data_IF_063303328483
#
_entry.id   IF_063303328483
#
_cell.length_a   1.000
_cell.length_b   1.000
_cell.length_c   1.000
_cell.angle_alpha   90.00
_cell.angle_beta   90.00
_cell.angle_gamma   90.00
#
_symmetry.space_group_name_H-M   'P 1'
#
loop_
_entity.id
_entity.type
_entity.pdbx_description
1 polymer ?
#
# COMPACT_ATOMS: atom_id res chain seq x y z
N UNK A 1 9.14 -24.71 35.87
CA UNK A 1 8.64 -24.00 36.92
C UNK A 1 7.38 -23.18 35.51
N UNK A 2 6.73 -23.78 35.97
CA UNK A 2 5.68 -23.64 34.95
C UNK A 2 4.86 -22.43 34.91
N UNK A 3 5.09 -21.28 33.72
CA UNK A 3 4.19 -19.75 33.54
C UNK A 3 2.64 -20.56 32.87
N UNK A 4 1.72 -19.70 34.04
CA UNK A 4 0.46 -20.28 33.56
C UNK A 4 0.46 -18.95 32.40
N UNK A 5 -0.26 -19.44 31.24
CA UNK A 5 -1.06 -18.81 30.26
C UNK A 5 -2.61 -18.20 30.57
N UNK A 6 -2.01 -16.94 31.26
CA UNK A 6 -3.62 -15.80 30.99
C UNK A 6 -4.15 -15.93 30.24
N UNK A 7 -5.52 -16.16 30.13
CA UNK A 7 -6.13 -16.18 28.85
C UNK A 7 -7.15 -14.73 29.27
N UNK A 8 -5.86 -13.84 28.17
CA UNK A 8 -6.40 -12.14 27.97
C UNK A 8 -7.14 -12.33 26.53
N UNK A 9 -8.38 -11.35 26.56
CA UNK A 9 -9.10 -11.17 25.43
C UNK A 9 -8.19 -10.36 24.59
N UNK A 10 -8.19 -11.58 23.13
CA UNK A 10 -6.87 -11.19 21.83
C UNK A 10 -7.40 -9.79 21.36
N UNK A 11 -6.73 -8.81 20.83
CA UNK A 11 -6.62 -8.18 19.95
C UNK A 11 -6.16 -8.03 19.26
N UNK A 12 -5.97 -7.99 18.03
CA UNK A 12 -4.72 -8.16 16.91
C UNK A 12 -4.54 -6.85 16.58
N UNK A 13 -3.52 -6.07 16.15
CA UNK A 13 -3.45 -4.80 15.33
C UNK A 13 -3.95 -4.34 14.84
N UNK A 14 -5.52 -4.54 15.04
CA UNK A 14 -6.36 -3.70 14.79
C UNK A 14 -6.92 -3.26 15.38
N UNK A 15 -6.84 -1.79 15.68
CA UNK A 15 -7.95 -1.28 15.87
C UNK A 15 -9.02 -1.58 16.78
N UNK A 16 -8.70 -0.79 18.03
CA UNK A 16 -9.85 -0.55 19.59
C UNK A 16 -10.39 0.57 19.45
N UNK A 17 -12.31 0.57 19.33
CA UNK A 17 -12.84 1.43 19.57
C UNK A 17 -13.17 1.35 20.90
N UNK A 18 -13.17 2.67 21.66
CA UNK A 18 -13.31 2.75 23.44
C UNK A 18 -14.92 1.99 23.19
N UNK A 19 -14.81 1.77 24.55
CA UNK A 19 -16.24 1.09 25.18
C UNK A 19 -17.00 1.98 25.55
N UNK A 20 -18.12 2.11 24.74
CA UNK A 20 -19.65 2.88 24.99
C UNK A 20 -20.26 1.68 25.38
N UNK A 21 -20.48 2.03 26.86
CA UNK A 21 -21.76 1.40 27.74
C UNK A 21 -22.61 1.20 27.42
N UNK A 22 -23.65 0.74 27.01
CA UNK A 22 -25.06 0.73 26.75
C UNK A 22 -25.18 -0.20 27.65
N UNK A 23 -26.57 -0.45 28.41
CA UNK A 23 -27.28 -0.86 29.13
C UNK A 23 -28.60 -1.06 28.81
N UNK A 24 -29.11 -1.98 28.98
CA UNK A 24 -30.39 -2.69 29.35
C UNK A 24 -31.66 -2.46 28.34
N UNK A 25 -32.29 -3.06 27.98
CA UNK A 25 -33.42 -3.72 28.77
C UNK A 25 -34.27 -5.22 27.80
N UNK A 26 -34.61 -6.21 28.51
CA UNK A 26 -35.43 -6.83 28.58
C UNK A 26 -36.45 -6.83 27.61
N UNK A 27 -37.01 -8.68 26.63
CA UNK A 27 -38.11 -9.15 27.32
C UNK A 27 -38.30 -10.14 26.64
N UNK A 28 -38.69 -10.95 26.86
CA UNK A 28 -39.44 -12.52 27.01
C UNK A 28 -40.35 -12.98 25.79
N UNK A 29 -40.15 -14.08 25.27
CA UNK A 29 -41.22 -14.74 25.10
C UNK A 29 -41.03 -16.88 25.48
N UNK A 30 -41.39 -17.65 25.85
CA UNK A 30 -41.72 -18.81 26.25
C UNK A 30 -42.67 -19.46 25.33
N UNK A 31 -42.50 -20.66 24.44
CA UNK A 31 -42.73 -21.91 25.01
C UNK A 31 -43.33 -23.29 24.06
N UNK A 32 -43.32 -24.46 24.23
CA UNK A 32 -42.52 -25.63 24.29
C UNK A 32 -42.30 -26.73 22.79
N UNK A 33 -41.77 -27.95 23.78
CA UNK A 33 -42.06 -29.35 22.81
C UNK A 33 -42.13 -29.90 21.45
N UNK A 34 -41.36 -31.06 21.20
CA UNK A 34 -41.66 -32.11 20.83
C UNK A 34 -40.45 -33.14 20.68
N UNK A 35 -39.95 -33.97 20.59
CA UNK A 35 -40.12 -35.42 20.87
C UNK A 35 -38.26 -36.18 20.37
N UNK A 36 -37.72 -36.78 20.80
CA UNK A 36 -36.61 -37.21 20.30
C UNK A 36 -36.20 -38.41 19.52
N UNK A 37 -35.06 -38.56 18.68
CA UNK A 37 -34.90 -39.90 17.91
C UNK A 37 -32.91 -39.69 17.99
N UNK A 38 -32.48 -40.36 18.71
CA UNK A 38 -31.42 -40.64 19.31
C UNK A 38 -30.51 -41.72 17.95
N UNK A 39 -29.79 -40.70 17.27
CA UNK A 39 -28.55 -41.40 16.40
C UNK A 39 -27.53 -41.37 17.06
N UNK A 40 -26.84 -42.64 17.61
CA UNK A 40 -25.68 -42.12 18.20
C UNK A 40 -24.21 -41.74 16.73
N UNK A 41 -24.14 -40.37 17.00
CA UNK A 41 -23.32 -40.23 16.36
C UNK A 41 -21.36 -39.91 17.04
N UNK A 42 -20.47 -40.78 16.37
CA UNK A 42 -19.64 -40.82 17.33
C UNK A 42 -19.36 -39.52 17.16
N UNK A 43 -18.92 -38.83 17.94
CA UNK A 43 -18.27 -37.42 18.36
C UNK A 43 -16.88 -37.68 18.08
N UNK A 44 -16.35 -37.36 17.03
CA UNK A 44 -14.86 -37.09 16.76
C UNK A 44 -14.76 -35.73 17.58
N UNK A 45 -13.78 -36.30 18.18
CA UNK A 45 -13.31 -34.92 19.72
C UNK A 45 -12.53 -33.75 18.58
N UNK A 46 -12.83 -33.58 17.61
CA UNK A 46 -12.10 -32.24 17.06
C UNK A 46 -11.30 -30.69 18.23
N UNK A 47 -10.12 -31.79 18.20
CA UNK A 47 -9.48 -30.60 19.04
C UNK A 47 -9.68 -29.45 18.69
N UNK A 48 -10.00 -28.58 19.90
CA UNK A 48 -9.99 -27.14 19.62
C UNK A 48 -8.56 -26.82 19.53
N UNK A 49 -8.04 -26.47 18.85
CA UNK A 49 -6.39 -26.57 18.15
C UNK A 49 -6.49 -25.25 19.16
N UNK A 50 -5.66 -24.59 19.84
CA UNK A 50 -5.71 -23.02 20.77
C UNK A 50 -5.04 -22.34 19.92
N UNK A 51 -6.28 -21.53 19.80
CA UNK A 51 -5.62 -19.79 18.71
C UNK A 51 -3.61 -20.08 18.77
N UNK A 52 -3.36 -19.97 19.80
CA UNK A 52 -1.43 -20.34 19.93
C UNK A 52 -0.98 -20.73 19.17
N UNK A 53 -1.75 -22.13 18.74
CA UNK A 53 -1.34 -23.05 17.99
C UNK A 53 -1.25 -22.82 15.93
N UNK A 54 -2.41 -22.13 16.10
CA UNK A 54 -2.69 -21.30 14.67
C UNK A 54 -1.34 -20.28 14.21
N UNK A 55 -0.79 -19.58 14.79
CA UNK A 55 -0.06 -18.80 14.76
C UNK A 55 1.40 -19.43 14.60
N UNK A 56 2.10 -20.59 15.49
CA UNK A 56 3.31 -20.77 15.64
C UNK A 56 3.72 -21.32 14.09
N UNK A 57 2.92 -21.94 13.29
CA UNK A 57 3.30 -22.26 12.33
C UNK A 57 4.22 -21.01 11.24
N UNK A 58 3.33 -20.02 11.57
CA UNK A 58 3.80 -18.52 10.64
C UNK A 58 5.07 -18.11 11.63
N UNK A 59 4.70 -18.14 12.52
CA UNK A 59 6.03 -17.20 13.24
C UNK A 59 7.14 -18.03 13.36
N UNK A 60 7.80 -19.69 13.04
CA UNK A 60 8.83 -20.07 13.06
C UNK A 60 8.68 -20.17 11.54
N UNK A 61 8.17 -20.11 10.37
CA UNK A 61 7.96 -19.91 9.13
C UNK A 61 8.84 -18.12 9.20
N UNK A 62 8.42 -17.09 9.94
CA UNK A 62 9.29 -15.66 9.56
C UNK A 62 10.55 -16.30 10.58
N UNK A 63 10.56 -16.72 11.28
CA UNK A 63 12.21 -16.86 12.16
C UNK A 63 13.14 -17.02 10.96
N UNK A 64 12.57 -18.33 10.25
CA UNK A 64 13.50 -19.07 9.25
C UNK A 64 13.81 -18.29 7.76
N UNK A 65 12.65 -17.64 7.23
CA UNK A 65 13.23 -17.19 6.32
C UNK A 65 13.36 -15.62 6.31
N UNK A 66 14.75 -15.12 6.15
CA UNK A 66 14.48 -13.75 6.05
C UNK A 66 13.89 -12.54 5.44
N UNK A 67 13.82 -11.46 6.16
CA UNK A 67 12.80 -10.92 5.93
C UNK A 67 12.83 -10.10 4.62
N UNK A 68 14.02 -10.03 3.59
CA UNK A 68 13.80 -9.66 2.79
C UNK A 68 13.69 -10.57 0.87
N UNK A 69 13.36 -11.63 1.61
CA UNK A 69 12.92 -13.17 1.09
C UNK A 69 11.12 -13.06 1.12
N UNK A 70 10.76 -12.16 1.94
CA UNK A 70 9.05 -11.68 2.15
C UNK A 70 8.54 -10.91 0.71
N UNK A 71 9.12 -11.68 -0.29
CA UNK A 71 8.19 -11.16 -1.20
C UNK A 71 7.29 -11.34 -2.43
N UNK A 72 6.34 -10.84 -3.14
CA UNK A 72 5.08 -11.29 -3.88
C UNK A 72 5.61 -10.91 -5.29
N UNK A 73 5.47 -11.62 -6.16
CA UNK A 73 5.48 -11.98 -8.09
C UNK A 73 4.25 -10.70 -8.48
N UNK A 74 4.02 -10.11 -9.61
CA UNK A 74 3.03 -9.55 -10.19
C UNK A 74 2.32 -10.38 -10.39
N UNK A 75 2.28 -11.69 -10.73
CA UNK A 75 1.02 -12.66 -10.80
C UNK A 75 0.37 -12.65 -9.10
N UNK A 76 0.97 -13.26 -8.47
CA UNK A 76 0.44 -12.92 -6.98
C UNK A 76 -0.44 -11.94 -6.37
N UNK A 77 0.23 -10.56 -6.98
CA UNK A 77 -0.83 -9.03 -6.84
C UNK A 77 -2.17 -9.12 -7.78
N UNK A 78 -2.16 -9.23 -8.73
CA UNK A 78 -3.06 -10.21 -9.93
C UNK A 78 -3.80 -11.15 -9.27
N UNK A 79 -3.53 -12.03 -8.66
CA UNK A 79 -4.38 -12.96 -7.93
C UNK A 79 -5.11 -12.47 -6.83
N UNK A 80 -4.16 -11.54 -5.89
CA UNK A 80 -4.57 -10.92 -4.66
C UNK A 80 -5.93 -10.44 -5.08
N UNK A 81 -5.79 -9.19 -5.88
CA UNK A 81 -6.69 -8.30 -6.00
C UNK A 81 -7.83 -8.88 -6.89
N UNK A 82 -7.87 -10.00 -7.35
CA UNK A 82 -8.99 -10.74 -8.05
C UNK A 82 -9.84 -11.20 -6.68
N UNK A 83 -9.24 -11.66 -5.96
CA UNK A 83 -9.92 -12.19 -4.40
C UNK A 83 -10.34 -11.33 -3.52
N UNK A 84 -9.87 -10.05 -3.84
CA UNK A 84 -10.37 -9.00 -2.74
C UNK A 84 -11.78 -8.60 -3.54
N UNK A 85 -11.25 -8.23 -5.04
CA UNK A 85 -13.06 -7.85 -6.09
C UNK A 85 -14.04 -9.20 -6.03
N UNK A 86 -13.73 -10.50 -5.74
CA UNK A 86 -14.79 -11.12 -5.38
C UNK A 86 -15.26 -11.15 -3.58
N UNK A 87 -14.41 -11.16 -2.99
CA UNK A 87 -15.07 -10.36 -1.49
C UNK A 87 -16.43 -8.91 -1.62
N UNK A 88 -15.31 -8.11 -2.24
CA UNK A 88 -15.93 -6.91 -2.10
C UNK A 88 -17.44 -7.25 -3.11
N UNK A 89 -17.35 -7.12 -4.00
CA UNK A 89 -18.56 -7.72 -5.21
C UNK A 89 -19.60 -8.49 -3.88
N UNK A 90 -19.21 -9.23 -3.28
CA UNK A 90 -20.01 -10.32 -2.01
C UNK A 90 -20.49 -9.49 -1.10
N UNK A 91 -20.24 -8.26 -1.01
CA UNK A 91 -20.57 -7.18 0.35
C UNK A 91 -19.36 -7.59 1.39
N UNK A 92 -18.51 -8.73 1.36
CA UNK A 92 -17.79 -8.67 2.30
C UNK A 92 -16.55 -8.35 2.79
N UNK A 93 -16.38 -6.69 2.40
CA UNK A 93 -15.41 -5.75 2.72
C UNK A 93 -16.33 -4.66 2.96
N UNK A 94 -17.03 -4.56 3.88
CA UNK A 94 -17.94 -3.35 4.27
C UNK A 94 -17.14 -1.86 4.09
N UNK A 95 -17.73 -0.74 4.14
CA UNK A 95 -17.61 0.65 4.13
C UNK A 95 -16.85 0.96 5.52
N UNK A 96 -16.80 0.36 6.40
CA UNK A 96 -16.28 0.55 7.32
C UNK A 96 -15.85 2.00 7.65
N UNK A 97 -16.33 2.83 8.97
CA UNK A 97 -15.67 3.70 9.83
C UNK A 97 -14.27 3.70 9.62
N UNK A 98 -13.66 4.51 9.37
CA UNK A 98 -11.96 4.75 9.80
C UNK A 98 -11.74 4.81 11.89
N UNK A 99 -11.02 4.52 12.21
CA UNK A 99 -11.21 4.20 13.74
C UNK A 99 -10.55 5.94 14.20
N UNK A 100 -9.85 6.48 13.57
CA UNK A 100 -8.85 7.66 13.62
C UNK A 100 -9.50 8.48 13.26
N UNK A 101 -10.00 8.56 12.38
CA UNK A 101 -10.89 9.83 11.26
C UNK A 101 -12.31 9.34 11.80
N UNK A 102 -13.08 8.66 11.82
CA UNK A 102 -14.28 8.59 11.94
C UNK A 102 -14.92 9.05 10.63
N UNK A 103 -14.36 8.78 9.43
CA UNK A 103 -14.46 8.68 8.33
C UNK A 103 -14.73 7.83 7.23
N UNK A 104 -15.72 7.35 6.05
CA UNK A 104 -16.07 6.49 5.35
C UNK A 104 -14.93 6.27 4.69
N UNK A 105 -14.75 5.59 3.59
CA UNK A 105 -13.97 6.02 2.14
C UNK A 105 -14.74 6.51 1.37
N UNK A 106 -14.72 7.49 1.08
CA UNK A 106 -15.89 8.05 -0.24
C UNK A 106 -16.05 7.26 -1.32
N UNK A 107 -14.45 6.53 -1.34
CA UNK A 107 -14.21 5.67 -3.02
C UNK A 107 -14.39 4.47 -2.66
N UNK A 108 -14.68 4.05 -1.81
CA UNK A 108 -14.83 2.42 -1.60
C UNK A 108 -15.40 1.56 -2.80
N UNK A 109 -16.74 2.03 -3.19
CA UNK A 109 -17.22 1.66 -4.21
C UNK A 109 -16.74 1.72 -5.60
N UNK A 110 -15.98 3.03 -6.03
CA UNK A 110 -15.34 3.08 -7.06
C UNK A 110 -14.66 2.31 -7.93
N UNK A 111 -15.23 1.81 -8.97
CA UNK A 111 -14.60 0.76 -9.82
C UNK A 111 -12.79 0.94 -9.87
N UNK A 112 -12.24 2.29 -10.50
CA UNK A 112 -10.79 2.83 -10.52
C UNK A 112 -10.20 2.55 -8.81
N UNK A 113 -10.98 2.36 -7.79
CA UNK A 113 -9.86 2.58 -6.46
C UNK A 113 -10.31 1.56 -5.40
N UNK A 114 -11.82 1.33 -5.17
CA UNK A 114 -11.93 0.01 -4.27
C UNK A 114 -12.03 0.39 -2.86
N UNK A 115 -12.04 -0.63 -2.24
CA UNK A 115 -12.04 -0.79 -0.82
C UNK A 115 -10.38 0.06 -0.35
N UNK A 116 -10.23 0.57 0.53
CA UNK A 116 -8.80 0.82 1.41
C UNK A 116 -7.71 -0.25 1.34
N UNK A 117 -6.68 0.20 1.64
CA UNK A 117 -6.08 -1.28 2.11
C UNK A 117 -6.08 -1.90 3.35
N UNK A 118 -6.73 -0.96 4.61
CA UNK A 118 -7.44 -1.04 5.75
C UNK A 118 -8.19 -1.83 5.63
N UNK A 119 -9.11 -1.84 4.95
CA UNK A 119 -10.53 -2.61 4.44
C UNK A 119 -10.02 -3.99 4.29
N UNK A 120 -9.01 -4.05 3.30
CA UNK A 120 -8.78 -5.42 2.56
C UNK A 120 -8.08 -6.04 3.66
N UNK A 121 -6.93 -5.14 4.13
CA UNK A 121 -6.18 -6.37 5.38
C UNK A 121 -6.95 -6.75 6.59
N UNK A 122 -8.30 -5.90 6.88
CA UNK A 122 -9.22 -6.72 8.14
C UNK A 122 -9.95 -7.63 7.36
N UNK A 123 -10.34 -7.56 6.08
CA UNK A 123 -11.43 -8.63 5.62
C UNK A 123 -11.04 -9.63 4.69
N UNK A 124 -9.70 -9.45 4.29
CA UNK A 124 -9.30 -10.13 3.79
C UNK A 124 -7.51 -10.66 4.12
N UNK A 125 -6.86 -10.36 3.79
CA UNK A 125 -5.49 -10.55 4.21
C UNK A 125 -5.42 -11.03 5.59
N UNK A 126 -6.37 -10.60 6.73
CA UNK A 126 -5.95 -11.12 8.14
C UNK A 126 -6.65 -13.21 7.90
N UNK A 127 -7.78 -12.80 7.82
CA UNK A 127 -8.77 -14.17 7.35
C UNK A 127 -7.81 -14.87 6.61
N UNK A 128 -7.29 -14.41 5.84
CA UNK A 128 -6.51 -15.83 4.41
C UNK A 128 -5.08 -16.37 5.54
N UNK A 129 -4.49 -15.25 5.97
CA UNK A 129 -3.28 -15.22 6.78
C UNK A 129 -3.52 -16.34 8.16
N UNK A 130 -4.55 -16.17 8.61
CA UNK A 130 -4.84 -16.87 10.16
C UNK A 130 -5.51 -18.68 9.66
N UNK A 131 -5.97 -18.61 8.13
CA UNK A 131 -6.25 -19.68 7.52
C UNK A 131 -5.05 -20.24 6.93
N UNK A 132 -4.16 -19.43 6.62
CA UNK A 132 -3.07 -20.60 6.21
C UNK A 132 -1.65 -20.55 7.23
N UNK A 133 -1.94 -20.80 8.55
CA UNK A 133 -1.24 -20.87 9.58
C UNK A 133 -0.32 -19.58 10.23
N UNK A 134 -1.47 -18.31 10.00
CA UNK A 134 -0.67 -17.35 10.65
C UNK A 134 0.29 -16.95 10.27
N UNK A 135 0.75 -16.95 8.93
CA UNK A 135 2.16 -16.41 7.96
C UNK A 135 1.85 -15.14 7.32
N UNK A 136 2.22 -14.66 6.31
CA UNK A 136 2.43 -13.56 5.69
C UNK A 136 1.40 -13.87 4.27
N UNK A 137 1.01 -13.10 4.00
CA UNK A 137 0.30 -13.45 2.23
C UNK A 137 1.53 -13.72 1.26
N UNK A 138 2.46 -13.07 1.32
CA UNK A 138 3.66 -13.38 0.52
C UNK A 138 4.16 -14.43 0.99
N UNK A 139 4.96 -14.87 2.73
CA UNK A 139 4.94 -16.06 2.85
C UNK A 139 4.04 -17.53 2.43
N UNK A 140 2.89 -17.38 2.36
CA UNK A 140 1.84 -18.12 1.78
C UNK A 140 1.75 -18.78 0.64
N UNK A 141 1.91 -17.74 -0.36
CA UNK A 141 2.43 -17.80 -1.31
C UNK A 141 3.82 -18.34 -1.34
N UNK A 142 4.63 -18.21 -0.99
CA UNK A 142 6.10 -18.88 -1.24
C UNK A 142 6.95 -18.65 0.29
N UNK A 143 6.52 -20.24 0.82
CA UNK A 143 7.18 -20.66 2.16
C UNK A 143 8.95 -20.37 1.83
N UNK A 144 9.44 -20.57 1.13
CA UNK A 144 11.16 -20.65 0.77
C UNK A 144 11.22 -19.03 0.38
N UNK A 145 10.61 -18.03 0.24
CA UNK A 145 10.65 -16.71 -0.14
C UNK A 145 10.97 -16.48 -1.43
N UNK A 146 10.94 -15.16 -1.78
CA UNK A 146 11.59 -14.65 -2.85
C UNK A 146 12.19 -13.59 -3.14
N UNK A 147 13.66 -13.59 -2.74
CA UNK A 147 14.85 -12.76 -3.07
C UNK A 147 14.33 -11.20 -3.56
N UNK A 148 13.98 -9.39 -2.39
CA UNK A 148 14.03 -8.91 -2.93
C UNK A 148 14.22 -8.47 -4.10
N UNK A 149 13.48 -7.57 -5.35
CA UNK A 149 14.19 -6.75 -6.06
C UNK A 149 13.67 -4.91 -5.65
N UNK A 150 12.01 -4.87 -5.75
CA UNK A 150 11.72 -3.61 -5.59
C UNK A 150 11.02 -3.67 -3.90
N UNK A 151 11.32 -2.48 -3.92
CA UNK A 151 10.81 -2.17 -1.89
C UNK A 151 9.78 -1.14 -2.37
N UNK A 152 8.53 -1.56 -1.97
CA UNK A 152 7.33 -0.89 -2.77
C UNK A 152 7.06 -0.29 -0.71
N UNK A 153 6.83 0.77 -1.16
CA UNK A 153 6.07 2.06 0.00
C UNK A 153 5.18 2.58 -0.42
N UNK A 154 3.54 2.14 0.58
CA UNK A 154 2.48 2.71 -0.10
C UNK A 154 1.79 3.38 1.37
N UNK A 155 0.52 3.84 1.13
CA UNK A 155 -0.52 4.00 2.17
C UNK A 155 -1.29 3.49 2.19
N UNK A 156 -2.09 3.24 3.56
CA UNK A 156 -3.11 2.02 4.03
C UNK A 156 -4.39 2.71 3.27
N UNK A 157 -4.93 4.25 3.75
CA UNK A 157 -6.00 4.90 2.89
C UNK A 157 -5.76 4.70 1.12
N UNK A 158 -4.75 3.92 0.85
CA UNK A 158 -4.50 3.76 -0.96
C UNK A 158 -5.81 2.95 -1.38
N UNK A 159 -6.53 2.69 -2.20
CA UNK A 159 -7.90 2.21 -2.55
C UNK A 159 -6.86 0.96 -3.67
N UNK A 160 -7.10 -0.32 -3.03
CA UNK A 160 -6.31 -1.53 -3.84
C UNK A 160 -6.89 -2.15 -5.28
N UNK A 161 -7.52 -1.17 -6.01
CA UNK A 161 -7.71 -1.19 -7.42
C UNK A 161 -6.88 -0.05 -7.56
N UNK A 162 -6.91 0.91 -6.90
CA UNK A 162 -5.76 1.97 -7.49
C UNK A 162 -4.26 1.64 -7.58
N UNK A 163 -4.20 0.78 -6.26
CA UNK A 163 -2.35 0.50 -6.14
C UNK A 163 -2.62 -0.51 -6.88
N UNK A 164 -3.12 -1.81 -7.72
CA UNK A 164 -3.02 -3.01 -8.84
C UNK A 164 -2.74 -2.25 -9.67
N UNK A 165 -3.62 -1.13 -10.11
CA UNK A 165 -3.52 -0.60 -11.61
C UNK A 165 -1.51 0.17 -11.72
N UNK A 166 -1.46 0.74 -10.78
CA UNK A 166 -0.10 1.50 -10.75
C UNK A 166 1.08 0.40 -10.34
N UNK A 167 1.45 -0.58 -9.71
CA UNK A 167 1.80 -1.95 -10.25
C UNK A 167 1.72 -2.30 -11.54
N UNK A 168 0.68 -2.75 -12.11
CA UNK A 168 0.59 -2.82 -13.66
C UNK A 168 1.22 -2.02 -14.61
N UNK A 169 1.14 -0.67 -14.59
CA UNK A 169 1.72 0.01 -14.84
C UNK A 169 3.13 0.23 -15.36
N UNK A 170 3.71 -0.03 -13.72
CA UNK A 170 5.10 -0.27 -13.93
C UNK A 170 5.62 -1.08 -14.15
N UNK A 171 5.54 -2.10 -14.34
CA UNK A 171 5.91 -3.64 -14.65
C UNK A 171 5.94 -3.70 -16.14
N UNK A 172 4.99 -2.94 -16.87
CA UNK A 172 4.55 -2.90 -18.07
C UNK A 172 5.02 -1.69 -18.56
N UNK A 173 4.86 -0.98 -17.78
CA UNK A 173 5.45 0.59 -18.52
C UNK A 173 6.77 1.16 -19.13
N UNK A 174 7.40 -0.68 -18.93
CA UNK A 174 9.04 -0.28 -19.41
C UNK A 174 10.11 0.78 -18.57
N UNK A 175 9.49 0.97 -17.30
CA UNK A 175 10.00 1.40 -16.31
C UNK A 175 10.53 0.36 -15.57
N UNK A 176 11.96 -0.61 -16.75
CA UNK A 176 12.92 -1.47 -16.08
C UNK A 176 13.76 -0.58 -15.14
N UNK A 177 13.38 -1.12 -13.74
CA UNK A 177 14.47 -0.22 -12.69
C UNK A 177 15.96 -0.30 -13.10
N UNK A 178 16.62 0.47 -14.26
CA UNK A 178 17.99 0.29 -14.52
C UNK A 178 18.40 -0.60 -14.75
N UNK A 179 17.97 -1.72 -15.55
CA UNK A 179 18.62 -2.65 -15.68
C UNK A 179 19.18 -2.83 -17.19
N UNK A 180 20.28 -1.88 -17.37
CA UNK A 180 21.03 -1.74 -18.82
C UNK A 180 21.56 -3.36 -18.91
N UNK A 181 21.01 -4.52 -18.32
CA UNK A 181 20.52 -5.66 -19.04
C UNK A 181 20.25 -5.85 -20.33
N UNK A 182 20.55 -4.95 -21.51
CA UNK A 182 20.62 -5.15 -23.04
C UNK A 182 21.60 -6.60 -22.97
N UNK A 183 20.96 -7.60 -22.65
CA UNK A 183 21.79 -9.22 -22.72
C UNK A 183 20.69 -8.93 -24.06
N UNK A 184 20.81 -8.76 -25.49
CA UNK A 184 20.37 -9.32 -26.57
C UNK A 184 19.72 -10.62 -26.44
N UNK A 185 19.62 -11.69 -25.68
CA UNK A 185 18.71 -12.64 -25.38
C UNK A 185 17.67 -12.73 -25.32
N UNK A 186 16.57 -13.26 -26.26
CA UNK A 186 15.16 -13.44 -25.61
C UNK A 186 14.68 -13.60 -24.67
N UNK A 187 15.25 -13.43 -23.56
CA UNK A 187 14.81 -13.65 -22.45
C UNK A 187 14.06 -12.38 -21.80
N UNK A 188 12.31 -12.26 -21.81
CA UNK A 188 12.13 -11.68 -21.23
C UNK A 188 12.41 -11.35 -19.77
N UNK A 189 12.54 -9.78 -19.05
CA UNK A 189 13.36 -9.31 -18.14
C UNK A 189 12.59 -10.42 -17.00
N UNK A 190 12.96 -10.85 -16.05
CA UNK A 190 12.62 -11.16 -14.64
C UNK A 190 11.45 -10.94 -14.28
N UNK A 191 10.63 -11.34 -13.85
CA UNK A 191 9.47 -10.59 -13.33
C UNK A 191 10.18 -9.83 -11.99
N UNK A 192 9.54 -8.87 -11.44
CA UNK A 192 10.44 -8.34 -10.20
C UNK A 192 9.61 -9.01 -8.85
N UNK A 193 10.26 -9.00 -8.10
CA UNK A 193 9.83 -9.47 -6.76
C UNK A 193 9.91 -8.35 -5.84
N UNK A 194 8.82 -8.11 -5.71
CA UNK A 194 7.85 -6.97 -5.00
C UNK A 194 8.10 -7.04 -3.10
N UNK A 195 8.35 -6.34 -2.48
CA UNK A 195 8.11 -6.12 -1.11
C UNK A 195 7.13 -5.20 -0.84
N UNK A 196 6.21 -5.43 0.28
CA UNK A 196 5.39 -4.39 0.09
C UNK A 196 4.41 -4.83 1.57
N UNK A 197 4.41 -3.64 2.27
CA UNK A 197 4.67 -4.10 3.82
C UNK A 197 2.97 -4.96 4.66
N UNK A 198 1.92 -4.76 3.77
CA UNK A 198 0.37 -5.20 3.84
C UNK A 198 0.49 -6.80 3.69
N UNK A 199 1.53 -6.99 2.55
CA UNK A 199 1.87 -8.25 2.17
C UNK A 199 2.47 -9.35 2.88
N UNK A 200 3.59 -8.43 3.13
CA UNK A 200 4.77 -9.39 3.53
C UNK A 200 4.70 -9.60 4.79
N UNK A 201 4.50 -8.79 5.68
CA UNK A 201 4.26 -8.65 7.20
C UNK A 201 3.35 -9.55 7.30
N UNK A 202 3.16 -10.29 8.58
CA UNK A 202 2.08 -10.93 9.16
C UNK A 202 1.06 -10.06 9.70
N UNK A 203 -0.14 -10.08 8.73
CA UNK A 203 -1.27 -9.09 9.43
C UNK A 203 -1.93 -9.44 10.38
N UNK A 204 -1.98 -11.20 10.11
CA UNK A 204 -3.02 -11.72 11.35
C UNK A 204 -2.54 -11.97 12.74
N UNK A 205 -1.27 -11.38 13.11
CA UNK A 205 -0.27 -11.23 14.40
C UNK A 205 -1.35 -10.67 15.29
N UNK A 206 -1.07 -11.12 16.86
CA UNK A 206 -1.10 -10.15 18.05
C UNK A 206 -0.13 -9.20 17.84
N UNK A 207 -1.16 -8.01 18.36
CA UNK A 207 0.35 -6.91 18.98
C UNK A 207 1.25 -7.06 19.67
N UNK A 208 1.49 -7.58 20.76
CA UNK A 208 2.44 -7.93 21.60
C UNK A 208 3.77 -8.89 20.13
N UNK A 209 3.05 -10.08 19.49
CA UNK A 209 4.06 -10.78 18.30
C UNK A 209 4.46 -9.93 17.46
N UNK A 210 3.32 -9.02 16.90
CA UNK A 210 4.48 -8.13 15.74
C UNK A 210 5.13 -7.23 16.91
N UNK A 211 5.19 -6.87 17.39
CA UNK A 211 6.17 -5.42 18.17
C UNK A 211 7.53 -6.26 18.72
N UNK A 212 7.35 -7.94 18.94
CA UNK A 212 8.20 -8.61 19.31
C UNK A 212 9.29 -8.67 17.66
N UNK A 213 8.50 -9.07 16.55
CA UNK A 213 8.61 -8.99 15.12
C UNK A 213 9.34 -7.67 14.91
N UNK A 214 8.86 -6.43 14.74
CA UNK A 214 9.43 -5.03 14.55
C UNK A 214 10.71 -4.55 15.82
N UNK A 215 10.50 -5.10 16.87
CA UNK A 215 11.70 -5.29 17.78
C UNK A 215 11.52 -3.93 18.57
N UNK A 216 12.42 -3.44 19.28
CA UNK A 216 12.87 -2.02 19.75
C UNK A 216 13.57 -1.21 19.08
N UNK A 217 14.17 -1.80 18.08
CA UNK A 217 15.42 -0.87 17.41
C UNK A 217 14.84 -0.80 16.06
N UNK A 218 14.29 0.39 15.36
CA UNK A 218 13.51 0.72 13.72
C UNK A 218 14.50 -0.02 12.78
N UNK A 219 15.60 -0.19 12.79
CA UNK A 219 16.48 -0.45 12.29
C UNK A 219 17.25 -1.71 11.71
N UNK A 220 16.52 -2.70 12.68
CA UNK A 220 16.24 -3.57 12.37
C UNK A 220 14.80 -4.65 12.71
N UNK A 221 14.00 -3.87 12.33
CA UNK A 221 12.48 -4.16 11.74
C UNK A 221 12.70 -5.14 10.58
N UNK A 222 11.72 -6.07 10.17
CA UNK A 222 11.74 -6.78 9.19
C UNK A 222 12.22 -6.02 7.72
N UNK A 223 11.17 -4.71 7.67
CA UNK A 223 10.91 -3.86 6.33
C UNK A 223 12.78 -3.02 6.24
N UNK A 224 13.51 -2.72 7.37
CA UNK A 224 14.38 -2.12 7.57
C UNK A 224 15.80 -2.60 6.74
N UNK A 225 15.23 -4.21 7.63
CA UNK A 225 16.37 -5.30 7.08
C UNK A 225 16.02 -5.46 5.79
N UNK A 226 15.03 -5.35 5.00
CA UNK A 226 14.75 -5.83 3.75
C UNK A 226 15.30 -4.50 2.49
N UNK A 227 15.20 -3.29 3.31
CA UNK A 227 16.12 -2.46 2.07
C UNK A 227 17.48 -2.38 1.98
N UNK A 228 18.20 -2.68 3.45
CA UNK A 228 19.67 -2.77 3.30
C UNK A 228 19.68 -4.31 3.15
N UNK A 229 19.55 -5.15 2.75
CA UNK A 229 20.04 -6.23 2.36
C UNK A 229 20.89 -6.54 1.17
N UNK A 230 21.47 -7.12 1.64
CA UNK A 230 23.08 -7.08 0.45
C UNK A 230 23.52 -8.62 -0.35
N UNK A 231 23.80 -8.82 -1.27
CA UNK A 231 24.31 -10.18 -1.90
C UNK A 231 25.70 -10.24 -0.70
N UNK A 232 26.23 -11.63 -1.03
CA UNK A 232 27.50 -12.29 -0.54
C UNK A 232 28.51 -11.00 -1.21
N UNK A 233 28.42 -10.58 -1.91
CA UNK A 233 29.19 -9.19 -2.85
C UNK A 233 29.46 -8.23 -1.78
N UNK A 234 28.17 -7.86 -1.27
CA UNK A 234 28.40 -6.43 -0.38
C UNK A 234 27.16 -5.95 -0.90
N UNK A 235 27.16 -5.89 -2.27
CA UNK A 235 26.09 -4.52 -3.21
C UNK A 235 24.35 -5.30 -2.83
N UNK A 236 23.58 -4.06 -2.60
CA UNK A 236 22.65 -3.85 -2.41
C UNK A 236 21.41 -4.70 -2.92
N UNK A 237 20.52 -5.34 -2.64
CA UNK A 237 19.86 -6.91 -3.04
C UNK A 237 18.85 -5.73 -4.02
N UNK A 238 18.16 -4.38 -3.19
CA UNK A 238 17.08 -3.94 -3.77
C UNK A 238 17.79 -2.37 -4.64
N UNK A 239 17.09 -2.69 -5.87
CA UNK A 239 17.38 -2.15 -7.34
C UNK A 239 17.17 -0.64 -6.89
N UNK A 240 15.60 -0.06 -6.65
CA UNK A 240 14.84 0.52 -6.30
C UNK A 240 13.54 0.62 -5.84
N UNK A 241 13.49 2.14 -4.68
CA UNK A 241 12.24 2.18 -3.87
C UNK A 241 11.08 2.94 -4.46
N UNK A 242 9.74 2.07 -4.75
CA UNK A 242 8.46 2.41 -5.64
C UNK A 242 7.20 2.96 -4.95
N UNK A 243 7.25 4.41 -5.13
CA UNK A 243 6.52 4.84 -3.94
C UNK A 243 5.39 5.11 -4.69
N UNK A 244 4.10 4.76 -3.84
CA UNK A 244 2.63 4.14 -4.17
C UNK A 244 1.73 5.70 -3.68
N UNK A 245 1.85 6.44 -4.36
CA UNK A 245 0.92 7.61 -4.36
C UNK A 245 -0.37 7.04 -4.21
N UNK A 246 -1.10 8.06 -3.40
CA UNK A 246 -2.75 8.10 -3.88
C UNK A 246 -3.51 8.89 -3.63
N UNK A 247 -4.85 8.71 -4.10
CA UNK A 247 -5.78 10.31 -3.81
C UNK A 247 -5.99 10.51 -2.29
N UNK A 248 -6.18 9.87 -1.43
CA UNK A 248 -6.74 10.14 -0.23
C UNK A 248 -6.04 10.66 1.07
N UNK A 249 -4.63 10.36 1.07
CA UNK A 249 -3.48 10.87 1.37
C UNK A 249 -1.93 11.05 1.36
N UNK A 250 -1.24 11.80 1.42
CA UNK A 250 -0.25 11.35 1.15
C UNK A 250 0.66 10.67 2.34
N UNK A 251 1.37 9.62 1.65
CA UNK A 251 2.52 8.71 2.20
C UNK A 251 3.17 9.23 3.17
N UNK A 252 3.28 10.17 3.24
CA UNK A 252 4.09 10.83 4.23
C UNK A 252 3.75 11.13 5.26
N UNK A 253 2.49 11.45 5.73
CA UNK A 253 1.97 11.55 6.64
C UNK A 253 2.01 10.59 7.77
N UNK A 254 2.45 8.92 7.39
CA UNK A 254 2.88 8.25 8.05
C UNK A 254 4.40 7.52 8.40
N UNK A 255 4.73 7.83 9.63
CA UNK A 255 6.29 7.14 10.03
C UNK A 255 6.83 6.68 9.92
N UNK A 256 5.87 5.57 9.72
CA UNK A 256 7.17 4.43 8.93
C UNK A 256 7.17 4.49 7.22
N UNK A 257 6.46 5.32 6.87
CA UNK A 257 6.46 5.34 5.73
C UNK A 257 7.97 6.47 4.86
N UNK A 258 7.63 7.74 6.62
CA UNK A 258 9.15 8.20 6.19
C UNK A 258 10.63 7.72 6.41
N UNK A 259 10.43 6.55 7.63
CA UNK A 259 11.66 5.55 7.50
C UNK A 259 12.66 5.38 6.84
N UNK A 260 11.10 4.31 5.90
CA UNK A 260 11.35 3.79 4.85
C UNK A 260 12.26 5.06 3.55
N UNK A 261 11.74 6.46 3.70
CA UNK A 261 12.54 7.52 2.57
C UNK A 261 13.56 7.46 3.06
N UNK A 262 14.00 7.58 4.42
CA UNK A 262 15.32 8.06 5.07
C UNK A 262 16.06 6.82 4.94
N UNK A 263 16.17 5.80 4.78
CA UNK A 263 16.81 4.53 4.86
C UNK A 263 16.85 4.20 3.54
N UNK A 264 16.24 4.95 2.70
CA UNK A 264 16.34 4.68 1.02
C UNK A 264 17.27 5.87 0.45
N UNK A 265 17.13 7.26 1.12
CA UNK A 265 18.21 8.33 1.04
C UNK A 265 19.37 8.29 1.63
N UNK A 266 19.40 7.38 2.85
CA UNK A 266 21.31 6.88 3.44
C UNK A 266 21.67 6.02 2.77
N UNK A 267 20.97 5.05 1.94
CA UNK A 267 21.52 3.90 1.27
C UNK A 267 21.93 4.36 -1.09
N UNK A 268 21.60 5.65 -0.55
CA UNK A 268 21.06 6.19 -2.14
C UNK A 268 20.72 5.24 -3.31
N UNK A 269 19.65 4.50 -2.70
CA UNK A 269 18.29 4.07 -3.37
C UNK A 269 17.84 4.85 -4.71
N UNK A 270 17.58 4.26 -5.76
CA UNK A 270 16.78 5.62 -6.78
C UNK A 270 15.39 4.96 -6.28
N UNK A 271 14.98 6.25 -5.94
CA UNK A 271 13.22 6.45 -5.78
C UNK A 271 12.58 6.57 -6.98
N UNK A 272 11.73 6.20 -7.07
CA UNK A 272 10.95 5.69 -8.58
C UNK A 272 9.19 6.26 -8.26
N UNK A 273 8.77 6.98 -8.63
CA UNK A 273 7.08 6.98 -8.59
C UNK A 273 6.01 7.32 -8.98
N UNK A 274 4.57 6.40 -8.62
CA UNK A 274 3.82 6.49 -9.07
C UNK A 274 3.05 7.17 -10.14
N UNK A 275 3.05 7.58 -11.14
CA UNK A 275 2.43 8.83 -12.03
C UNK A 275 1.60 7.82 -12.06
N UNK A 276 -0.03 8.42 -12.31
CA UNK A 276 -1.18 8.35 -13.06
C UNK A 276 -1.08 8.84 -14.57
N UNK A 277 -1.00 7.71 -15.04
CA UNK A 277 -1.48 8.58 -16.37
C UNK A 277 -2.62 8.78 -16.32
N UNK A 278 -2.84 10.09 -16.99
CA UNK A 278 -4.42 10.66 -17.32
C UNK A 278 -4.51 9.67 -18.18
N UNK A 279 -5.85 8.69 -17.55
CA UNK A 279 -6.70 8.24 -18.37
C UNK A 279 -7.12 8.94 -19.53
N UNK A 280 -6.48 8.88 -20.82
CA UNK A 280 -7.06 9.03 -22.16
C UNK A 280 -8.31 9.33 -22.25
N UNK A 281 -9.30 9.54 -22.16
CA UNK A 281 -10.49 9.63 -22.62
C UNK A 281 -10.34 9.76 -24.04
N UNK A 282 -10.54 8.10 -24.48
CA UNK A 282 -10.20 8.05 -25.86
C UNK A 282 -12.00 8.78 -26.48
N UNK A 283 -11.52 10.33 -26.65
CA UNK A 283 -12.94 10.77 -27.92
C UNK A 283 -13.02 10.06 -29.26
N UNK A 284 -13.32 8.70 -28.99
CA UNK A 284 -13.89 8.52 -30.84
C UNK A 284 -15.17 8.03 -30.63
N UNK A 285 -15.87 8.90 -30.48
CA UNK A 285 -17.42 8.64 -30.81
C UNK A 285 -17.26 8.99 -32.44
N UNK A 286 -16.70 7.58 -32.97
CA UNK A 286 -17.34 7.34 -34.66
C UNK A 286 -18.47 6.25 -34.65
N UNK A 287 -19.53 6.50 -35.10
CA UNK A 287 -21.15 6.31 -34.73
C UNK A 287 -20.89 4.46 -35.52
N UNK A 288 -22.28 3.70 -34.85
CA UNK A 288 -22.94 3.00 -35.38
C UNK A 288 -24.35 2.98 -34.46
N UNK A 289 -25.22 3.44 -34.94
CA UNK A 289 -26.81 3.84 -34.90
C UNK A 289 -27.65 3.01 -33.98
N UNK A 290 -27.90 3.65 -32.98
CA UNK A 290 -29.09 3.06 -31.80
C UNK A 290 -30.09 4.49 -32.08
N UNK A 291 -31.83 4.20 -31.07
CA UNK A 291 -32.30 5.21 -31.57
C UNK A 291 -32.27 5.89 -29.90
N UNK A 292 -31.76 7.34 -30.35
CA UNK A 292 -31.94 8.03 -28.71
C UNK A 292 -33.09 8.96 -28.58
N UNK A 293 -33.73 8.63 -27.52
CA UNK A 293 -34.73 9.82 -26.80
C UNK A 293 -34.47 11.61 -27.36
N UNK A 294 -34.94 12.08 -28.07
CA UNK A 294 -34.42 13.87 -27.63
C UNK A 294 -34.38 13.85 -26.58
N UNK A 295 -33.28 14.32 -26.64
CA UNK A 295 -33.00 15.27 -25.05
C UNK A 295 -32.47 16.77 -25.74
N UNK A 296 -32.80 17.83 -25.54
CA UNK A 296 -32.41 19.14 -25.27
C UNK A 296 -30.95 19.69 -25.14
N UNK A 297 -30.37 21.07 -26.22
CA UNK A 297 -29.11 21.13 -26.48
C UNK A 297 -28.60 21.79 -25.25
N UNK A 298 -27.33 21.42 -24.53
CA UNK A 298 -26.09 21.58 -24.72
C UNK A 298 -25.27 20.41 -24.12
N UNK A 299 -24.18 20.14 -24.48
CA UNK A 299 -22.94 19.12 -24.35
C UNK A 299 -22.65 19.27 -23.36
N UNK A 300 -22.04 20.69 -22.68
CA UNK A 300 -21.46 21.02 -21.40
C UNK A 300 -22.24 20.84 -20.21
N UNK A 301 -23.16 20.74 -20.15
CA UNK A 301 -24.29 20.29 -19.38
C UNK A 301 -24.72 18.98 -18.64
N UNK A 302 -24.67 18.35 -19.60
CA UNK A 302 -24.67 17.01 -19.38
C UNK A 302 -23.66 16.25 -18.44
N UNK A 303 -22.11 16.31 -18.67
CA UNK A 303 -21.25 16.28 -17.65
C UNK A 303 -21.54 16.80 -16.36
N UNK A 304 -22.16 17.06 -15.78
CA UNK A 304 -22.22 18.23 -14.40
C UNK A 304 -23.27 16.58 -13.86
N UNK A 305 -24.11 15.62 -14.80
CA UNK A 305 -25.46 14.80 -14.15
C UNK A 305 -24.44 13.68 -13.45
N UNK A 306 -24.00 13.39 -13.55
CA UNK A 306 -23.26 12.12 -12.81
C UNK A 306 -21.99 12.36 -11.48
N UNK A 307 -22.24 13.87 -11.26
CA UNK A 307 -21.40 14.10 -9.76
C UNK A 307 -20.29 13.45 -9.36
N UNK A 308 -19.81 12.95 -10.22
CA UNK A 308 -18.15 12.50 -9.77
C UNK A 308 -17.46 13.63 -11.31
N UNK A 309 -16.88 14.27 -10.09
CA UNK A 309 -15.35 15.47 -10.01
C UNK A 309 -14.06 14.17 -10.13
N UNK A 310 -13.89 13.72 -11.22
CA UNK A 310 -12.70 13.42 -11.42
C UNK A 310 -11.84 13.97 -11.35
N UNK A 311 -11.63 15.50 -10.20
CA UNK A 311 -10.77 16.19 -10.38
C UNK A 311 -9.70 16.05 -10.48
N UNK A 312 -9.30 16.59 -11.72
CA UNK A 312 -7.64 16.86 -11.99
C UNK A 312 -6.51 16.90 -11.09
N UNK A 313 -6.66 16.46 -9.99
CA UNK A 313 -5.95 16.13 -8.47
C UNK A 313 -4.11 16.21 -9.53
N UNK A 314 -3.27 16.88 -9.49
CA UNK A 314 -1.63 16.98 -10.01
C UNK A 314 -1.41 15.51 -8.95
N UNK A 315 -0.33 14.42 -9.25
CA UNK A 315 0.25 13.59 -8.44
C UNK A 315 0.87 14.57 -7.74
N UNK A 316 1.45 15.60 -7.72
CA UNK A 316 1.89 16.93 -6.44
C UNK A 316 0.57 17.43 -5.85
N UNK A 317 -0.41 17.00 -5.83
CA UNK A 317 -1.49 17.18 -4.57
C UNK A 317 -1.70 15.90 -4.02
N UNK A 318 -1.78 14.56 -4.96
CA UNK A 318 -1.66 13.38 -3.91
C UNK A 318 -0.48 13.46 -2.81
N UNK A 319 0.75 13.63 -2.77
CA UNK A 319 1.54 13.58 -2.34
C UNK A 319 2.15 14.42 -1.26
N UNK A 320 1.56 15.70 -1.51
CA UNK A 320 1.31 16.55 -0.66
C UNK A 320 -0.08 17.06 0.26
N UNK A 321 -0.94 16.11 -0.45
CA UNK A 321 -2.23 15.72 0.87
C UNK A 321 -2.26 15.45 1.81
N UNK A 322 -2.31 16.78 2.66
CA UNK A 322 -2.45 16.61 4.10
C UNK A 322 -1.01 16.49 4.62
N UNK A 323 0.03 16.66 4.09
CA UNK A 323 1.79 16.80 4.58
C UNK A 323 1.91 17.97 4.66
N UNK A 324 2.14 18.44 6.04
CA UNK A 324 2.40 19.87 6.76
C UNK A 324 4.10 19.50 7.37
N UNK A 325 4.66 17.84 6.97
CA UNK A 325 6.17 18.21 6.89
C UNK A 325 6.46 16.90 7.87
N UNK A 326 7.63 16.69 7.77
CA UNK A 326 8.31 15.18 8.41
C UNK A 326 7.98 15.33 9.85
N UNK A 327 8.23 16.02 10.99
CA UNK A 327 7.67 16.27 12.24
C UNK A 327 6.38 16.08 12.75
N UNK A 328 4.93 16.02 11.71
CA UNK A 328 3.70 16.09 11.90
C UNK A 328 3.44 14.54 11.45
N UNK A 329 4.46 14.03 10.72
CA UNK A 329 4.08 12.60 10.42
C UNK A 329 3.78 11.59 11.60
N UNK A 330 2.88 10.61 11.99
CA UNK A 330 1.97 10.12 12.80
C UNK A 330 2.44 8.35 12.45
N UNK A 331 2.49 7.55 13.94
CA UNK A 331 2.62 6.18 14.23
C UNK A 331 1.40 6.12 14.92
N UNK A 332 0.78 4.67 14.87
CA UNK A 332 -0.35 4.43 15.71
C UNK A 332 -0.18 3.85 16.98
N UNK A 333 1.41 3.36 17.23
CA UNK A 333 2.09 3.19 18.50
C UNK A 333 3.05 4.26 18.99
N UNK A 334 2.77 4.93 19.88
CA UNK A 334 3.38 6.08 20.33
C UNK A 334 5.43 5.82 20.92
N UNK A 335 5.00 4.34 21.31
CA UNK A 335 6.76 3.70 21.44
C UNK A 335 7.63 3.63 20.34
N UNK A 336 6.84 3.36 19.06
CA UNK A 336 6.94 2.98 17.63
C UNK A 336 7.44 4.58 17.42
N UNK A 337 6.78 5.17 17.63
CA UNK A 337 6.73 6.91 17.42
C UNK A 337 7.98 7.59 17.64
N UNK A 338 8.39 7.63 18.66
CA UNK A 338 9.22 7.83 19.78
C UNK A 338 10.15 7.45 19.34
N UNK A 339 10.57 6.19 18.74
CA UNK A 339 11.56 5.38 18.36
C UNK A 339 12.18 5.72 16.74
N UNK A 340 11.28 5.98 15.45
CA UNK A 340 11.56 6.45 14.62
C UNK A 340 12.04 7.90 14.42
N UNK A 341 11.45 8.46 15.31
CA UNK A 341 11.73 10.16 14.95
C UNK A 341 13.32 9.91 16.37
N UNK A 342 13.84 9.12 17.15
CA UNK A 342 15.07 9.31 17.33
C UNK A 342 16.19 8.67 16.21
N UNK A 343 15.31 8.14 15.27
CA UNK A 343 16.31 8.00 13.97
C UNK A 343 16.41 8.81 12.86
N UNK A 344 15.26 9.50 12.64
CA UNK A 344 15.11 10.48 11.72
C UNK A 344 15.29 11.78 12.17
N UNK A 345 15.72 12.21 13.30
CA UNK A 345 16.48 13.20 13.99
C UNK A 345 17.72 14.01 13.20
N UNK A 346 17.01 15.32 12.82
CA UNK A 346 18.25 15.78 12.58
C UNK A 346 18.52 15.33 10.62
N UNK A 347 17.40 14.73 9.86
CA UNK A 347 17.20 14.43 8.25
C UNK A 347 15.85 15.43 8.19
N UNK A 348 15.16 15.95 8.87
CA UNK A 348 13.81 16.27 8.89
C UNK A 348 13.35 16.91 7.60
N UNK A 349 14.79 18.46 7.68
CA UNK A 349 14.57 19.20 6.72
C UNK A 349 15.04 18.63 5.14
N UNK A 350 16.45 17.56 4.84
CA UNK A 350 16.33 17.21 4.28
C UNK A 350 15.18 16.63 3.45
N UNK A 351 14.17 15.46 4.60
CA UNK A 351 13.85 14.26 3.97
C UNK A 351 12.03 15.46 3.43
N UNK A 352 11.72 16.54 4.02
CA UNK A 352 11.33 17.86 3.54
C UNK A 352 11.26 18.09 2.03
N UNK A 353 12.56 18.85 2.15
CA UNK A 353 12.77 19.72 0.68
C UNK A 353 13.13 17.71 -0.73
N UNK A 354 13.26 16.69 -0.14
CA UNK A 354 13.22 15.55 -0.80
C UNK A 354 11.81 15.17 -1.38
N UNK A 355 10.95 14.65 -0.53
CA UNK A 355 9.55 15.05 -0.60
C UNK A 355 8.78 16.34 -1.56
N UNK A 356 9.18 17.37 -1.15
CA UNK A 356 8.77 18.54 -2.20
C UNK A 356 9.71 18.56 -3.42
N UNK A 357 10.59 18.05 -4.06
CA UNK A 357 11.22 18.08 -5.29
C UNK A 357 10.68 17.01 -5.68
N UNK A 358 10.26 15.67 -5.27
CA UNK A 358 9.84 14.85 -5.63
C UNK A 358 8.31 15.04 -6.20
N UNK A 359 7.82 16.19 -5.60
CA UNK A 359 6.40 16.30 -6.00
C UNK A 359 6.27 17.35 -7.17
N UNK A 360 7.31 17.76 -6.71
CA UNK A 360 7.41 19.12 -8.22
C UNK A 360 7.77 18.59 -9.48
N UNK A 361 8.72 17.25 -9.41
CA UNK A 361 9.17 16.59 -11.03
C UNK A 361 8.53 15.81 -11.05
N UNK A 362 7.07 15.15 -10.04
CA UNK A 362 6.10 14.57 -10.81
C UNK A 362 5.10 15.39 -11.90
N UNK A 363 4.91 16.73 -10.94
CA UNK A 363 4.56 18.01 -12.12
C UNK A 363 4.90 17.71 -12.72
N UNK A 364 6.16 17.89 -13.53
CA UNK A 364 6.44 18.41 -14.54
C UNK A 364 6.45 16.96 -15.80
N UNK A 365 7.24 15.77 -14.82
CA UNK A 365 6.87 14.58 -15.68
C UNK A 365 5.41 14.62 -16.90
N UNK A 366 4.49 14.93 -15.56
CA UNK A 366 2.82 14.81 -15.95
C UNK A 366 2.92 16.51 -17.56
N UNK A 367 3.65 17.16 -17.17
CA UNK A 367 3.61 18.47 -18.29
C UNK A 367 4.30 18.68 -19.66
N UNK A 368 5.14 17.34 -19.06
CA UNK A 368 5.95 16.92 -20.28
C UNK A 368 5.59 15.62 -21.20
N UNK A 369 5.27 14.96 -20.66
CA UNK A 369 4.24 13.84 -21.15
C UNK A 369 3.23 14.82 -22.17
N UNK A 370 2.36 15.82 -21.82
CA UNK A 370 1.63 16.58 -22.43
C UNK A 370 2.32 17.28 -23.63
N UNK A 371 3.63 17.30 -23.50
CA UNK A 371 4.42 18.14 -24.73
C UNK A 371 3.96 17.62 -26.04
N UNK A 372 3.67 16.53 -26.13
CA UNK A 372 3.20 16.33 -27.78
C UNK A 372 1.95 16.95 -28.00
N UNK A 373 0.95 17.43 -26.84
CA UNK A 373 -0.43 17.91 -27.00
C UNK A 373 -0.23 19.85 -27.00
N UNK A 374 0.85 20.45 -26.06
CA UNK A 374 1.42 21.46 -25.47
C UNK A 374 2.31 21.99 -26.67
N UNK A 375 3.30 21.05 -27.46
CA UNK A 375 4.09 21.53 -28.44
C UNK A 375 3.25 22.23 -29.77
N UNK A 376 1.79 21.75 -29.79
CA UNK A 376 1.17 22.55 -30.68
C UNK A 376 0.08 23.98 -30.26
N UNK A 377 0.48 24.20 -28.77
CA UNK A 377 -0.71 24.87 -27.94
C UNK A 377 0.74 26.10 -27.54
N UNK A 378 1.73 25.67 -26.90
CA UNK A 378 2.47 26.67 -26.72
C UNK A 378 4.18 26.70 -27.37
N UNK A 379 4.43 27.64 -28.10
CA UNK A 379 5.49 27.92 -28.71
C UNK A 379 6.88 27.35 -28.17
N UNK A 380 7.84 27.40 -28.79
CA UNK A 380 9.30 26.75 -28.95
C UNK A 380 9.99 27.78 -27.54
N UNK A 381 9.69 28.90 -27.34
CA UNK A 381 10.43 30.27 -26.46
C UNK A 381 9.71 29.38 -25.08
N UNK A 382 8.48 29.41 -24.50
CA UNK A 382 8.02 29.01 -23.22
C UNK A 382 8.52 28.03 -22.69
N UNK A 383 8.65 26.85 -23.92
CA UNK A 383 9.54 25.36 -23.29
C UNK A 383 11.18 25.64 -22.58
N UNK A 384 11.60 26.68 -23.85
CA UNK A 384 13.29 27.12 -23.65
C UNK A 384 13.40 27.74 -22.25
N UNK A 385 12.44 28.45 -21.70
CA UNK A 385 12.77 28.99 -20.61
C UNK A 385 12.38 28.07 -18.85
N UNK A 386 11.39 26.99 -19.32
CA UNK A 386 10.52 26.43 -18.47
C UNK A 386 12.43 25.15 -18.45
N UNK A 387 12.77 24.94 -19.16
CA UNK A 387 14.03 23.82 -19.81
C UNK A 387 15.22 24.84 -18.88
N UNK A 388 15.35 26.21 -19.12
CA UNK A 388 16.21 27.39 -17.89
C UNK A 388 16.24 27.39 -16.62
N UNK A 389 15.21 26.68 -16.44
CA UNK A 389 15.19 27.01 -14.54
C UNK A 389 15.49 25.43 -14.47
N UNK A 390 15.50 24.61 -15.12
CA UNK A 390 15.55 23.27 -14.22
C UNK A 390 17.47 22.90 -14.30
N UNK A 391 18.43 23.55 -15.54
CA UNK A 391 19.88 23.34 -15.45
C UNK A 391 20.51 24.49 -14.50
N UNK A 392 19.10 25.28 -13.81
CA UNK A 392 20.01 26.30 -12.57
C UNK A 392 19.98 25.12 -11.33
N UNK A 393 18.53 23.87 -11.50
CA UNK A 393 18.74 23.43 -10.35
C UNK A 393 19.69 22.19 -10.32
N UNK A 394 20.47 21.53 -11.36
CA UNK A 394 21.60 21.28 -11.53
C UNK A 394 23.10 21.21 -10.97
N UNK A 395 23.05 22.85 -11.42
CA UNK A 395 24.07 23.77 -11.11
C UNK A 395 24.22 23.57 -9.78
N UNK A 396 23.07 24.26 -9.14
CA UNK A 396 23.26 24.46 -7.11
C UNK A 396 23.80 23.22 -6.29
N UNK A 397 23.73 21.76 -7.20
CA UNK A 397 23.93 20.60 -7.11
C UNK A 397 25.55 20.94 -6.85
N UNK A 398 25.91 20.89 -8.40
CA UNK A 398 27.87 20.61 -8.42
C UNK A 398 28.57 21.93 -7.48
N UNK A 399 27.95 22.85 -6.86
CA UNK A 399 28.10 23.83 -6.09
C UNK A 399 28.20 23.49 -4.59
N UNK A 400 27.71 22.80 -4.39
CA UNK A 400 27.54 21.60 -2.98
C UNK A 400 28.15 21.33 -2.07
N UNK A 401 28.90 20.25 -3.17
CA UNK A 401 29.96 19.20 -2.77
C UNK A 401 31.44 20.21 -2.50
N UNK A 402 31.29 21.24 -2.08
CA UNK A 402 32.67 22.21 -2.34
C UNK A 402 32.52 23.28 -0.68
N UNK A 403 31.83 22.50 0.05
CA UNK A 403 32.30 22.71 1.31
C UNK A 403 32.61 22.92 2.24
#
# INVERSE_FOLDING_TARGET
MGAGCSASRSAALNWSPSSVSSNGNNSNNSKPTAAATATATTATTAATTTACEVYAQGFELHRRVPAHMWCVMEADIDEFVKKVALAHAAGRIPNDTHPVTGKNNEAHDHPLFGPSIHMVVKYVVVPESQAAGGMSWALARHPHGLPINIFMTHCWEEGIYEFHRKVKRYIHGGISAGTNLETETDSRPATPHIWCCFLANPQCWPRQDLKELLGQDPMKSPFAKALMAKHDTGELLVECVWLMSNRATSIYTRLWCVLELKIAMDLGLPIVFSLPKQCRLSSSVSGAGLPIPKLTRNPLQAMRLNGVDLGSYSVTDQLLLGFDGVQHAECSDPDDAKLIREVVQGSEGQLDTLIERISCANTYAMLVRDKHEIKEKLGKEAIKTLLKGILVIEKAEASYDGG
#
